data_IF_291039954683
#
_entry.id   IF_291039954683
#
_cell.length_a   1.000
_cell.length_b   1.000
_cell.length_c   1.000
_cell.angle_alpha   90.00
_cell.angle_beta   90.00
_cell.angle_gamma   90.00
#
_symmetry.space_group_name_H-M   'P 1'
#
loop_
_entity.id
_entity.type
_entity.pdbx_description
1 polymer ?
#
# COMPACT_ATOMS: atom_id res chain seq x y z
N UNK A 1 5.94 -5.50 41.89
CA UNK A 1 7.01 -4.90 40.68
C UNK A 1 6.51 -5.21 39.48
N UNK A 2 5.50 -3.79 39.30
CA UNK A 2 4.54 -3.75 38.24
C UNK A 2 4.73 -3.28 36.76
N UNK A 3 4.98 -3.45 36.17
CA UNK A 3 4.88 -2.88 34.48
C UNK A 3 4.22 -3.92 33.40
N UNK A 4 3.37 -4.43 33.66
CA UNK A 4 2.82 -5.42 32.45
C UNK A 4 1.23 -4.85 32.38
N UNK A 5 0.75 -4.00 33.25
CA UNK A 5 -0.45 -3.50 33.13
C UNK A 5 -0.36 -2.20 31.98
N UNK A 6 0.50 -1.05 32.18
CA UNK A 6 0.40 -0.01 31.31
C UNK A 6 1.00 -0.42 30.06
N UNK A 7 1.33 -1.31 28.95
CA UNK A 7 1.69 -1.74 27.86
C UNK A 7 -0.38 -2.03 27.42
N UNK A 8 -1.24 -2.84 28.12
CA UNK A 8 -2.37 -3.04 27.79
C UNK A 8 -3.27 -2.15 27.30
N UNK A 9 -2.97 -1.39 28.12
CA UNK A 9 -4.11 0.17 27.99
C UNK A 9 -3.53 1.10 27.29
N UNK A 10 -2.35 1.26 26.95
CA UNK A 10 -1.79 2.15 26.06
C UNK A 10 -1.77 1.07 24.25
N UNK A 11 -1.98 -0.07 24.39
CA UNK A 11 -2.29 -0.72 22.92
C UNK A 11 -4.00 -0.32 22.77
N UNK A 12 -4.87 -0.96 23.85
CA UNK A 12 -6.37 -0.43 23.76
C UNK A 12 -6.26 1.02 23.56
N UNK A 13 -6.05 1.89 24.16
CA UNK A 13 -5.94 3.28 23.81
C UNK A 13 -5.37 4.00 22.16
N UNK A 14 -4.27 3.11 22.03
CA UNK A 14 -3.81 3.81 21.01
C UNK A 14 -5.52 2.97 19.54
N UNK A 15 -5.46 1.84 19.88
CA UNK A 15 -6.75 0.99 19.09
C UNK A 15 -7.93 1.88 18.62
N UNK A 16 -8.46 2.46 19.74
CA UNK A 16 -9.40 3.16 20.19
C UNK A 16 -9.26 4.46 19.38
N UNK A 17 -8.09 5.42 19.26
CA UNK A 17 -7.75 6.33 18.46
C UNK A 17 -7.77 6.01 17.15
N UNK A 18 -7.37 4.92 16.61
CA UNK A 18 -7.17 4.21 15.08
C UNK A 18 -8.33 4.21 14.71
N UNK A 19 -9.31 3.72 15.65
CA UNK A 19 -10.71 3.12 15.48
C UNK A 19 -11.70 4.31 14.71
N UNK A 20 -11.28 5.26 15.87
CA UNK A 20 -12.55 6.84 15.57
C UNK A 20 -12.02 7.35 14.31
N UNK A 21 -10.64 7.47 14.51
CA UNK A 21 -9.54 7.98 13.14
C UNK A 21 -10.36 7.29 11.74
N UNK A 22 -10.28 6.25 11.96
CA UNK A 22 -10.77 5.92 10.90
C UNK A 22 -12.31 5.50 10.36
N UNK A 23 -12.90 5.44 11.10
CA UNK A 23 -14.35 5.24 11.22
C UNK A 23 -14.87 6.95 10.80
N UNK A 24 -14.15 8.44 11.26
CA UNK A 24 -14.36 9.22 11.19
C UNK A 24 -13.94 9.69 9.65
N UNK A 25 -12.95 8.95 8.97
CA UNK A 25 -12.69 9.20 7.51
C UNK A 25 -13.44 8.56 6.81
N UNK A 26 -13.89 7.05 7.35
CA UNK A 26 -14.72 6.17 6.67
C UNK A 26 -16.08 6.99 6.25
N UNK A 27 -16.73 7.72 6.94
CA UNK A 27 -17.65 8.50 7.35
C UNK A 27 -17.81 9.72 5.96
N UNK A 28 -16.56 10.18 5.94
CA UNK A 28 -16.04 11.42 5.40
C UNK A 28 -16.32 11.14 3.98
N UNK A 29 -15.73 9.92 3.83
CA UNK A 29 -15.82 9.10 2.37
C UNK A 29 -17.19 8.86 1.87
N UNK A 30 -18.20 8.44 2.94
CA UNK A 30 -19.29 8.17 2.52
C UNK A 30 -19.91 9.24 2.08
N UNK A 31 -20.21 10.57 2.74
CA UNK A 31 -20.08 11.71 2.29
C UNK A 31 -20.22 12.20 1.31
N UNK A 32 -18.87 12.61 1.18
CA UNK A 32 -18.02 12.50 -0.14
C UNK A 32 -18.73 12.05 -1.53
N UNK A 33 -18.70 10.75 -1.09
CA UNK A 33 -19.30 9.90 -2.71
C UNK A 33 -20.50 10.34 -2.76
N UNK A 34 -21.58 9.93 -1.78
CA UNK A 34 -22.82 10.81 -2.22
C UNK A 34 -23.09 12.34 -2.47
N UNK A 35 -22.41 12.84 -2.12
CA UNK A 35 -22.39 14.00 -2.81
C UNK A 35 -21.59 14.78 -4.33
N UNK A 36 -20.51 13.83 -4.25
CA UNK A 36 -20.14 13.56 -5.71
C UNK A 36 -21.33 12.91 -6.61
N UNK A 37 -22.03 11.80 -6.40
CA UNK A 37 -22.96 10.97 -6.76
C UNK A 37 -24.26 11.84 -7.42
N UNK A 38 -24.46 12.84 -6.54
CA UNK A 38 -25.26 13.61 -6.56
C UNK A 38 -25.06 14.93 -7.91
N UNK A 39 -23.73 15.38 -7.93
CA UNK A 39 -23.55 16.22 -8.80
C UNK A 39 -23.32 15.48 -10.13
N UNK A 40 -22.82 14.42 -10.18
CA UNK A 40 -22.12 14.09 -11.43
C UNK A 40 -23.96 13.32 -11.89
N UNK A 41 -24.77 13.13 -11.03
CA UNK A 41 -26.19 12.79 -11.79
C UNK A 41 -26.97 14.19 -12.24
N UNK A 42 -26.82 15.50 -11.85
CA UNK A 42 -26.96 15.98 -12.39
C UNK A 42 -26.66 16.98 -13.77
N UNK A 43 -24.88 16.77 -13.48
CA UNK A 43 -24.26 17.10 -14.71
C UNK A 43 -24.48 15.69 -16.31
N UNK A 44 -24.60 14.78 -15.43
CA UNK A 44 -25.39 13.20 -16.66
C UNK A 44 -25.99 14.22 -16.95
N UNK A 45 -27.65 14.53 -16.37
CA UNK A 45 -28.77 14.94 -16.79
C UNK A 45 -28.64 16.07 -17.93
N UNK A 46 -27.76 16.44 -17.99
CA UNK A 46 -27.49 17.94 -19.04
C UNK A 46 -26.88 17.46 -20.12
N UNK A 47 -26.25 16.70 -20.10
CA UNK A 47 -25.20 15.64 -21.55
C UNK A 47 -25.94 14.75 -22.10
N UNK A 48 -26.17 14.31 -23.74
CA UNK A 48 -26.85 13.69 -24.76
C UNK A 48 -25.56 12.31 -24.54
N UNK A 49 -25.78 11.23 -24.49
CA UNK A 49 -24.83 9.93 -24.31
C UNK A 49 -23.69 9.73 -25.29
N UNK A 50 -24.22 10.36 -26.09
CA UNK A 50 -22.98 10.41 -27.30
C UNK A 50 -22.25 11.81 -26.89
N UNK A 51 -22.00 12.84 -26.59
CA UNK A 51 -21.79 13.88 -25.92
C UNK A 51 -20.52 13.50 -24.93
N UNK A 52 -20.97 12.25 -24.17
CA UNK A 52 -20.13 12.12 -23.03
C UNK A 52 -18.99 11.05 -23.56
N UNK A 53 -19.37 10.32 -24.52
CA UNK A 53 -18.55 8.93 -24.78
C UNK A 53 -17.29 9.81 -25.38
N UNK A 54 -18.12 11.32 -26.58
CA UNK A 54 -16.97 11.30 -27.02
C UNK A 54 -15.81 12.45 -26.25
N UNK A 55 -16.75 13.31 -25.05
CA UNK A 55 -15.31 14.05 -24.15
C UNK A 55 -15.05 13.02 -23.36
N UNK A 56 -15.22 11.71 -23.22
CA UNK A 56 -14.41 11.25 -22.34
C UNK A 56 -13.16 10.56 -23.38
N UNK A 57 -13.62 10.34 -24.46
CA UNK A 57 -12.52 9.68 -25.50
C UNK A 57 -11.63 10.74 -25.66
N UNK A 58 -11.79 12.20 -25.95
CA UNK A 58 -11.10 13.33 -25.80
C UNK A 58 -10.01 13.42 -24.76
N UNK A 59 -10.55 13.08 -23.57
CA UNK A 59 -10.02 13.54 -22.42
C UNK A 59 -8.77 12.16 -22.48
N UNK A 60 -9.27 11.23 -22.45
CA UNK A 60 -8.41 10.17 -22.60
C UNK A 60 -6.86 10.19 -23.53
N UNK A 61 -7.27 10.91 -24.56
CA UNK A 61 -6.37 10.58 -25.80
C UNK A 61 -5.79 12.04 -24.96
N UNK A 62 -5.97 12.64 -24.92
CA UNK A 62 -5.11 13.96 -24.23
C UNK A 62 -4.17 13.44 -23.31
N UNK A 63 -5.18 12.88 -22.07
CA UNK A 63 -3.89 12.01 -20.98
C UNK A 63 -3.36 11.25 -21.93
N UNK A 64 -3.02 10.10 -22.80
CA UNK A 64 -2.61 9.19 -23.43
C UNK A 64 -1.36 10.30 -23.97
N UNK A 65 -1.65 11.51 -25.22
CA UNK A 65 -0.67 11.87 -25.69
C UNK A 65 0.30 12.70 -24.42
N UNK A 66 -0.22 13.19 -23.58
CA UNK A 66 1.01 13.91 -22.44
C UNK A 66 1.88 13.26 -21.73
N UNK A 67 1.53 11.71 -21.81
CA UNK A 67 2.36 11.19 -20.90
C UNK A 67 3.66 10.49 -22.03
N UNK A 68 4.73 11.48 -21.50
CA UNK A 68 5.82 11.78 -21.62
C UNK A 68 6.18 10.23 -20.69
N UNK A 69 7.43 9.78 -21.18
CA UNK A 69 8.07 8.44 -20.31
C UNK A 69 8.11 9.36 -18.80
N UNK A 70 7.34 8.84 -17.83
CA UNK A 70 7.10 8.56 -16.30
C UNK A 70 8.05 7.61 -15.88
N UNK A 71 9.20 8.29 -15.18
CA UNK A 71 10.16 7.64 -14.44
C UNK A 71 10.72 6.31 -14.51
N UNK A 72 11.66 6.03 -15.63
CA UNK A 72 12.33 5.00 -15.91
C UNK A 72 13.77 4.73 -16.52
N UNK A 73 15.00 4.96 -14.87
CA UNK A 73 16.11 4.41 -16.01
C UNK A 73 16.95 4.07 -15.13
N UNK A 74 16.71 4.26 -13.59
CA UNK A 74 17.55 3.81 -12.68
C UNK A 74 17.53 2.56 -12.01
N UNK A 75 18.61 2.03 -11.56
CA UNK A 75 18.05 0.20 -10.85
C UNK A 75 17.56 0.52 -9.63
N UNK A 76 16.66 0.36 -9.59
CA UNK A 76 15.64 -0.02 -8.80
C UNK A 76 16.22 -1.33 -8.19
N UNK A 77 16.62 -1.12 -6.63
CA UNK A 77 17.04 -2.52 -6.40
C UNK A 77 15.96 -3.86 -6.30
N UNK A 78 15.80 -4.77 -7.48
CA UNK A 78 14.78 -5.55 -7.94
C UNK A 78 14.57 -6.46 -6.52
N UNK A 79 15.36 -6.62 -5.81
CA UNK A 79 15.90 -8.06 -4.62
C UNK A 79 15.01 -7.45 -3.35
N UNK A 80 15.24 -6.07 -3.06
CA UNK A 80 14.52 -5.54 -2.23
C UNK A 80 13.38 -4.89 -2.63
N UNK A 81 13.15 -4.87 -3.85
CA UNK A 81 11.55 -4.77 -3.90
C UNK A 81 10.81 -6.21 -4.07
N UNK A 82 11.55 -7.43 -4.26
CA UNK A 82 11.13 -8.31 -4.46
C UNK A 82 10.82 -9.30 -2.62
N UNK A 83 11.61 -8.88 -1.68
CA UNK A 83 11.50 -8.84 -0.14
C UNK A 83 10.41 -7.85 0.18
N UNK A 84 10.25 -6.32 -0.33
CA UNK A 84 9.13 -5.84 0.35
C UNK A 84 7.68 -6.29 -0.45
N UNK A 85 7.49 -6.90 -1.77
CA UNK A 85 6.73 -7.78 -1.81
C UNK A 85 6.30 -8.56 -1.69
N UNK A 86 7.16 -9.53 -0.89
CA UNK A 86 7.21 -10.71 0.29
C UNK A 86 6.33 -10.36 1.53
N UNK A 87 7.16 -9.17 1.95
CA UNK A 87 6.27 -8.68 2.99
C UNK A 87 5.44 -8.27 2.80
N UNK A 88 5.27 -7.62 1.98
CA UNK A 88 3.63 -7.20 1.78
C UNK A 88 2.46 -8.52 1.64
N UNK A 89 2.65 -9.09 0.99
CA UNK A 89 2.00 -11.23 0.79
C UNK A 89 1.68 -11.39 2.54
N UNK A 90 2.95 -11.92 3.26
CA UNK A 90 2.47 -12.20 4.50
C UNK A 90 2.20 -11.35 5.12
N UNK A 91 2.13 -9.97 5.31
CA UNK A 91 1.61 -9.01 6.27
C UNK A 91 -0.02 -9.19 5.81
N UNK A 92 -0.37 -9.06 4.34
CA UNK A 92 -2.26 -9.24 3.96
C UNK A 92 -2.64 -11.13 4.45
N UNK A 93 -1.47 -11.78 4.10
CA UNK A 93 -2.16 -13.53 4.81
C UNK A 93 -2.36 -12.97 6.25
N UNK A 94 -2.02 -12.25 6.85
CA UNK A 94 -3.24 -12.22 8.46
C UNK A 94 -4.49 -11.89 8.18
N UNK A 95 -4.99 -12.21 9.44
CA UNK A 95 -6.55 -12.38 9.70
C UNK A 95 -6.69 -10.83 10.15
N UNK A 96 -7.07 -9.90 9.68
CA UNK A 96 -7.54 -8.75 9.86
C UNK A 96 -8.56 -8.21 8.93
N UNK A 97 -9.32 -6.91 9.68
CA UNK A 97 -10.41 -6.84 9.15
C UNK A 97 -9.92 -4.96 7.66
N UNK A 98 -8.23 -4.55 8.08
CA UNK A 98 -8.15 -3.89 6.95
C UNK A 98 -7.21 -4.78 6.30
N UNK A 99 -6.63 -5.75 6.54
CA UNK A 99 -6.29 -6.71 5.67
C UNK A 99 -6.85 -6.96 4.53
N UNK A 100 -7.90 -7.73 4.87
CA UNK A 100 -9.25 -8.19 3.98
C UNK A 100 -9.43 -7.12 2.91
N UNK A 101 -9.53 -5.68 2.95
CA UNK A 101 -9.75 -4.96 2.20
C UNK A 101 -8.50 -4.74 1.54
N UNK A 102 -7.38 -4.96 2.24
CA UNK A 102 -6.03 -4.07 0.90
C UNK A 102 -5.83 -5.16 0.32
N UNK A 103 -6.02 -6.90 0.40
CA UNK A 103 -5.89 -7.81 -0.31
C UNK A 103 -6.22 -7.84 -1.78
N UNK A 104 -7.16 -7.24 -1.60
CA UNK A 104 -7.88 -6.95 -3.32
C UNK A 104 -7.25 -5.95 -4.11
N UNK A 105 -6.77 -5.55 -3.87
CA UNK A 105 -5.56 -4.19 -4.00
C UNK A 105 -4.04 -4.24 -4.06
N UNK A 106 -3.65 -5.22 -3.28
CA UNK A 106 -2.14 -5.70 -3.58
C UNK A 106 -1.09 -5.60 -4.52
N UNK A 107 -1.66 -5.79 -5.75
CA UNK A 107 -1.05 -5.39 -6.99
C UNK A 107 -0.89 -3.72 -7.32
N UNK A 108 -1.88 -3.15 -6.68
CA UNK A 108 -1.78 -1.32 -7.18
C UNK A 108 -1.16 -0.77 -6.07
N UNK A 109 -0.99 -1.44 -4.84
CA UNK A 109 -0.17 -1.25 -3.45
C UNK A 109 1.41 -1.25 -3.91
N UNK A 110 1.72 -3.22 -4.71
CA UNK A 110 3.09 -3.12 -5.14
C UNK A 110 3.55 -2.18 -6.71
N UNK A 111 2.51 -1.77 -7.04
CA UNK A 111 2.67 -1.34 -8.30
C UNK A 111 3.15 0.24 -7.78
N UNK A 112 2.68 0.87 -6.75
CA UNK A 112 2.31 2.41 -6.05
C UNK A 112 3.79 2.04 -5.37
N UNK A 113 4.13 1.29 -4.55
CA UNK A 113 5.66 0.81 -3.75
C UNK A 113 6.84 1.38 -4.84
N UNK A 114 7.00 -0.03 -5.99
CA UNK A 114 8.11 0.09 -7.15
C UNK A 114 8.13 1.68 -7.95
N UNK A 115 7.01 2.24 -8.31
CA UNK A 115 6.91 3.96 -8.85
C UNK A 115 7.27 4.55 -7.46
N UNK A 116 7.28 4.42 -6.15
CA UNK A 116 7.32 5.74 -5.23
C UNK A 116 9.11 5.21 -4.94
N UNK A 117 9.12 4.00 -4.68
CA UNK A 117 11.07 3.83 -5.07
C UNK A 117 11.74 4.16 -6.09
N UNK A 118 11.37 4.25 -6.94
CA UNK A 118 12.03 4.64 -8.26
C UNK A 118 11.83 6.14 -8.45
N UNK A 119 10.47 7.04 -7.89
CA UNK A 119 11.00 8.53 -8.12
C UNK A 119 11.80 8.96 -6.93
N UNK A 120 11.79 8.48 -5.81
CA UNK A 120 13.26 8.41 -4.39
C UNK A 120 14.11 8.46 -5.17
N UNK A 121 14.45 7.69 -5.80
CA UNK A 121 15.77 7.32 -6.32
C UNK A 121 16.05 8.70 -7.20
N UNK A 122 15.39 8.54 -8.09
CA UNK A 122 15.86 9.67 -9.27
C UNK A 122 15.39 11.23 -8.76
N UNK A 123 14.89 11.28 -7.82
CA UNK A 123 14.51 12.78 -7.41
C UNK A 123 14.80 13.28 -6.01
N UNK A 124 15.45 12.22 -5.17
CA UNK A 124 15.38 12.66 -4.28
C UNK A 124 13.96 12.48 -2.83
N UNK A 125 13.48 12.98 -3.50
CA UNK A 125 12.21 13.35 -2.87
C UNK A 125 10.82 12.44 -3.11
N UNK A 126 9.80 12.32 -1.84
CA UNK A 126 8.83 11.58 -2.07
C UNK A 126 7.80 11.85 -3.07
N UNK A 127 7.02 11.06 -4.13
CA UNK A 127 6.56 12.05 -4.92
C UNK A 127 4.86 12.18 -4.85
N UNK A 128 4.66 13.52 -5.00
CA UNK A 128 3.26 14.41 -5.11
C UNK A 128 1.85 13.64 -5.47
N UNK A 129 1.20 13.63 -4.73
CA UNK A 129 0.03 12.96 -5.40
C UNK A 129 -0.43 12.92 -6.67
N UNK A 130 -0.31 14.08 -7.53
CA UNK A 130 -0.33 14.24 -9.21
C UNK A 130 0.69 13.46 -9.41
N UNK A 131 1.99 13.27 -9.47
CA UNK A 131 2.95 12.65 -10.00
C UNK A 131 2.76 10.53 -9.51
N UNK A 132 2.55 10.78 -8.60
CA UNK A 132 2.49 9.06 -8.33
C UNK A 132 0.27 8.86 -8.95
N UNK A 133 -0.21 9.63 -9.24
CA UNK A 133 -1.44 9.56 -9.89
C UNK A 133 -1.22 9.39 -11.50
N UNK A 134 -0.44 10.32 -11.93
CA UNK A 134 -0.04 10.16 -13.68
C UNK A 134 1.27 9.03 -13.88
N UNK A 135 1.75 8.62 -12.62
CA UNK A 135 2.72 7.50 -13.09
C UNK A 135 2.14 5.89 -13.26
N UNK A 136 1.04 5.67 -12.13
CA UNK A 136 0.15 4.63 -11.84
C UNK A 136 -0.78 4.39 -13.30
N UNK A 137 -1.24 5.84 -13.68
CA UNK A 137 -1.84 5.99 -15.26
C UNK A 137 -0.71 5.82 -16.12
N UNK A 138 -0.16 5.85 -16.56
CA UNK A 138 1.30 5.29 -17.25
C UNK A 138 1.33 3.89 -16.94
N UNK A 139 1.66 2.94 -15.53
CA UNK A 139 1.97 2.18 -15.54
C UNK A 139 1.24 1.06 -16.14
N UNK A 140 -0.23 1.52 -15.53
CA UNK A 140 -1.44 0.52 -15.46
C UNK A 140 -2.12 0.62 -16.58
N UNK A 141 -2.38 1.55 -17.71
CA UNK A 141 -2.97 2.43 -19.09
C UNK A 141 -4.14 2.79 -18.31
N UNK A 142 -4.76 2.97 -17.40
CA UNK A 142 -5.58 3.18 -16.81
C UNK A 142 -6.20 5.19 -16.17
N UNK A 143 -6.55 5.90 -16.86
CA UNK A 143 -6.86 6.81 -16.39
C UNK A 143 -6.94 7.02 -14.67
N UNK A 144 -5.82 7.87 -14.26
CA UNK A 144 -5.84 7.43 -12.67
C UNK A 144 -6.03 9.47 -12.12
N UNK A 145 -6.87 9.61 -11.45
CA UNK A 145 -7.04 10.91 -10.54
C UNK A 145 -6.65 11.19 -9.60
N UNK A 146 -6.17 12.25 -9.23
CA UNK A 146 -4.70 12.84 -8.23
C UNK A 146 -5.82 12.31 -7.11
N UNK A 147 -7.02 12.26 -6.44
CA UNK A 147 -7.44 11.14 -5.26
C UNK A 147 -6.65 10.06 -5.18
N UNK A 148 -6.73 9.77 -6.28
CA UNK A 148 -6.47 7.95 -6.02
C UNK A 148 -4.76 8.06 -6.32
N UNK A 149 -4.38 8.65 -6.86
CA UNK A 149 -3.12 8.97 -6.42
C UNK A 149 -2.61 9.12 -4.62
N UNK A 150 -3.59 10.04 -3.77
CA UNK A 150 -3.30 10.16 -2.85
C UNK A 150 -3.82 9.00 -2.18
N UNK A 151 -4.74 8.26 -2.41
CA UNK A 151 -5.52 6.96 -1.78
C UNK A 151 -3.79 6.28 -1.96
N UNK A 152 -3.02 6.24 -3.04
CA UNK A 152 -2.51 5.26 -3.40
C UNK A 152 -0.89 5.56 -2.09
N UNK A 153 -0.71 6.82 -2.08
CA UNK A 153 0.53 7.03 -1.10
C UNK A 153 -0.20 6.91 0.22
N UNK A 154 -1.49 6.92 0.61
CA UNK A 154 -2.28 7.03 2.14
C UNK A 154 -1.68 5.55 2.43
N UNK A 155 -1.56 4.34 1.24
CA UNK A 155 -1.52 2.91 1.76
C UNK A 155 -0.03 2.77 1.93
N UNK A 156 0.59 3.46 1.29
CA UNK A 156 2.38 3.49 1.68
C UNK A 156 2.60 3.69 3.03
N UNK A 157 2.13 5.07 3.27
CA UNK A 157 2.41 5.64 4.40
C UNK A 157 2.19 4.91 5.53
N UNK A 158 0.20 3.99 5.73
CA UNK A 158 0.25 3.22 6.66
C UNK A 158 0.68 2.04 6.90
N UNK A 159 1.63 1.36 5.57
CA UNK A 159 1.89 0.01 5.58
C UNK A 159 3.45 0.67 6.40
N UNK A 160 4.05 1.40 5.66
CA UNK A 160 5.61 2.33 6.69
C UNK A 160 5.41 2.15 8.43
N UNK A 161 4.57 3.16 8.61
CA UNK A 161 3.51 3.20 10.31
C UNK A 161 3.65 2.23 10.64
N UNK A 162 3.07 1.17 10.28
CA UNK A 162 3.05 -0.45 10.66
C UNK A 162 4.06 -0.89 10.48
N UNK A 163 5.24 -0.52 10.34
CA UNK A 163 6.37 -1.80 9.85
C UNK A 163 6.39 -2.74 9.38
N UNK A 164 6.06 -2.62 7.79
CA UNK A 164 5.52 -4.06 7.13
C UNK A 164 6.75 -3.66 6.27
N UNK A 165 7.16 -3.26 6.00
CA UNK A 165 8.35 -2.72 5.35
C UNK A 165 10.19 -3.69 5.92
N UNK A 166 9.56 -2.81 6.91
CA UNK A 166 10.99 -3.24 7.89
C UNK A 166 10.96 -4.36 8.69
N UNK A 167 9.78 -4.90 8.68
CA UNK A 167 9.49 -6.30 9.96
C UNK A 167 9.97 -7.39 8.71
N UNK A 168 10.12 -7.20 7.70
CA UNK A 168 10.61 -8.74 6.70
C UNK A 168 11.43 -7.82 5.78
N UNK A 169 12.73 -6.97 6.13
CA UNK A 169 14.01 -6.82 5.72
C UNK A 169 14.90 -8.12 5.84
N UNK A 170 14.75 -9.18 4.99
CA UNK A 170 15.72 -9.99 4.74
C UNK A 170 16.80 -9.30 4.58
N UNK A 171 18.00 -9.69 5.53
CA UNK A 171 19.23 -9.15 5.68
C UNK A 171 19.37 -9.99 4.27
N UNK A 172 20.40 -9.68 3.51
CA UNK A 172 21.20 -10.60 2.78
C UNK A 172 22.42 -10.58 3.27
N UNK A 173 22.41 -11.77 3.82
CA UNK A 173 23.69 -12.86 4.12
C UNK A 173 24.44 -12.78 3.39
N UNK A 174 24.96 -11.89 3.83
CA UNK A 174 26.79 -11.49 2.95
C UNK A 174 27.45 -12.94 2.78
N UNK A 175 27.76 -13.37 1.52
CA UNK A 175 28.01 -14.78 1.87
C UNK A 175 30.36 -14.59 1.63
N UNK A 176 30.57 -14.13 2.73
CA UNK A 176 31.77 -14.37 2.92
C UNK A 176 32.39 -15.55 2.93
N UNK A 177 32.82 -15.72 1.69
CA UNK A 177 33.50 -17.13 1.05
C UNK A 177 33.57 -17.77 2.28
N UNK A 178 33.68 -18.93 1.91
CA UNK A 178 34.43 -20.24 1.70
C UNK A 178 33.52 -21.79 1.96
N UNK A 179 33.26 -22.41 0.89
CA UNK A 179 33.24 -23.96 1.17
C UNK A 179 31.76 -24.52 1.22
N UNK A 180 31.12 -25.07 0.42
CA UNK A 180 30.57 -26.13 0.99
C UNK A 180 29.08 -26.36 0.82
N UNK A 181 28.53 -26.71 -0.21
CA UNK A 181 26.86 -27.40 -0.19
C UNK A 181 26.20 -27.52 1.17
N UNK A 182 25.28 -26.93 0.88
CA UNK A 182 23.66 -27.88 1.66
C UNK A 182 22.92 -26.24 2.34
N UNK A 183 21.59 -26.79 1.56
CA UNK A 183 20.57 -26.51 2.46
C UNK A 183 19.90 -24.85 2.27
N UNK A 184 18.62 -24.88 1.86
CA UNK A 184 17.84 -23.43 2.19
C UNK A 184 17.82 -23.32 3.58
N UNK A 185 18.00 -22.93 4.79
CA UNK A 185 18.01 -22.30 6.06
C UNK A 185 16.83 -21.78 5.92
N UNK A 186 15.83 -22.10 6.17
CA UNK A 186 14.65 -20.77 6.05
C UNK A 186 14.39 -20.74 7.47
N UNK A 187 15.48 -19.56 8.67
CA UNK A 187 15.63 -19.77 10.00
C UNK A 187 14.00 -18.61 10.13
N UNK A 188 12.83 -19.91 10.22
CA UNK A 188 11.62 -19.72 11.20
C UNK A 188 12.08 -19.72 12.37
N UNK A 189 11.43 -18.77 13.03
CA UNK A 189 12.14 -18.29 14.36
C UNK A 189 10.87 -19.07 15.05
N UNK A 190 11.04 -20.47 15.84
CA UNK A 190 9.47 -20.72 16.48
C UNK A 190 9.80 -19.76 17.76
N UNK A 191 8.12 -19.27 17.79
CA UNK A 191 7.52 -18.70 18.97
C UNK A 191 7.07 -20.29 19.46
N UNK A 192 8.18 -20.14 20.67
CA UNK A 192 8.31 -20.76 22.07
C UNK A 192 6.94 -20.79 22.68
N UNK A 193 6.06 -21.93 22.03
CA UNK A 193 4.82 -23.03 22.90
C UNK A 193 5.77 -23.45 23.75
N UNK A 194 5.92 -23.02 24.84
CA UNK A 194 5.95 -24.18 26.24
C UNK A 194 4.83 -24.30 26.85
N UNK A 195 4.19 -25.65 26.61
CA UNK A 195 3.03 -26.46 27.09
C UNK A 195 3.70 -27.15 28.35
N UNK A 196 4.18 -26.47 29.63
CA UNK A 196 4.01 -26.70 30.84
C UNK A 196 3.73 -26.35 31.76
N UNK A 197 2.69 -26.91 32.64
CA UNK A 197 1.24 -26.57 33.94
C UNK A 197 0.31 -26.54 33.09
N UNK A 198 -0.91 -27.19 33.86
CA UNK A 198 -1.14 -28.37 34.67
C UNK A 198 -2.13 -29.26 34.20
N UNK A 199 -2.53 -30.46 33.71
CA UNK A 199 -3.39 -31.66 34.22
C UNK A 199 -2.75 -31.64 35.20
N UNK A 200 -2.91 -32.04 36.42
CA UNK A 200 -2.55 -33.22 37.69
C UNK A 200 -2.26 -32.49 38.88
N UNK A 201 -3.02 -32.01 39.60
CA UNK A 201 -3.63 -32.43 40.85
C UNK A 201 -4.93 -31.65 41.36
#
# INVERSE_FOLDING_TARGET
MTEYSSNLAGVRENYEIFREFWDRREQQHRDRKQHNAQINKEARQRLSADRRKEATRARVERHRAALKPIWTRQPVDLDRLRCEMQALRLWLAQDGRPQRKLRKRAKEIGAARALYAAHLAETGKAPTHREMAEAMAARTGKAWTVRQGQTALGWLEALEQAGVWERYRISPVRQTGEGSREGVFIESQPVSHKPEDAFGF
#
